data_IF_228822337856
#
_entry.id   IF_228822337856
#
_cell.length_a   1.000
_cell.length_b   1.000
_cell.length_c   1.000
_cell.angle_alpha   90.00
_cell.angle_beta   90.00
_cell.angle_gamma   90.00
#
_symmetry.space_group_name_H-M   'P 1'
#
loop_
_entity.id
_entity.type
_entity.pdbx_description
1 polymer ?
#
# COMPACT_ATOMS: atom_id res chain seq x y z
N UNK A 1 -58.52 5.18 69.10
CA UNK A 1 -56.82 4.47 68.95
C UNK A 1 -56.48 4.59 67.52
N UNK A 2 -56.17 5.36 66.61
CA UNK A 2 -55.88 5.62 65.38
C UNK A 2 -55.61 4.35 64.58
N UNK A 3 -55.47 3.88 63.30
CA UNK A 3 -54.78 2.22 63.10
C UNK A 3 -53.51 3.37 61.81
N UNK A 4 -53.63 4.36 62.19
CA UNK A 4 -51.98 5.04 61.53
C UNK A 4 -50.64 5.24 61.65
N UNK A 5 -50.22 4.00 62.84
CA UNK A 5 -49.38 3.95 63.53
C UNK A 5 -48.10 3.01 63.14
N UNK A 6 -48.90 1.74 62.41
CA UNK A 6 -48.02 0.14 61.68
C UNK A 6 -47.88 0.33 60.72
N UNK A 7 -48.04 1.26 59.46
CA UNK A 7 -47.21 1.41 58.38
C UNK A 7 -46.28 1.31 57.92
N UNK A 8 -45.41 2.72 58.88
CA UNK A 8 -44.49 3.01 58.41
C UNK A 8 -42.46 2.89 58.63
N UNK A 9 -42.69 1.53 59.15
CA UNK A 9 -41.61 0.84 59.50
C UNK A 9 -40.84 -0.77 58.45
N UNK A 10 -41.33 -0.32 57.08
CA UNK A 10 -40.84 -1.36 56.37
C UNK A 10 -40.51 -0.80 54.65
N UNK A 11 -39.57 0.20 55.09
CA UNK A 11 -39.29 0.31 53.52
C UNK A 11 -38.00 1.00 53.47
N UNK A 12 -37.18 0.98 54.72
CA UNK A 12 -35.75 1.78 54.38
C UNK A 12 -35.02 0.87 53.15
N UNK A 13 -34.83 1.70 52.06
CA UNK A 13 -33.85 1.01 51.09
C UNK A 13 -32.33 1.15 51.27
N UNK A 14 -32.18 -0.45 51.36
CA UNK A 14 -30.39 -0.58 51.81
C UNK A 14 -29.44 0.28 50.59
N UNK A 15 -29.06 1.18 50.85
CA UNK A 15 -28.21 2.02 50.27
C UNK A 15 -26.88 1.76 49.89
N UNK A 16 -26.29 0.17 50.45
CA UNK A 16 -25.47 -0.39 50.30
C UNK A 16 -25.44 -1.69 48.79
N UNK A 17 -27.14 -1.83 48.42
CA UNK A 17 -27.17 -2.59 47.62
C UNK A 17 -27.12 -2.24 46.15
N UNK A 18 -27.84 -0.87 46.37
CA UNK A 18 -27.62 -0.13 44.96
C UNK A 18 -26.31 0.35 44.11
N UNK A 19 -25.11 0.67 45.33
CA UNK A 19 -24.10 1.27 45.39
C UNK A 19 -23.13 0.35 44.63
N UNK A 20 -23.38 -1.14 45.02
CA UNK A 20 -23.10 -2.75 44.47
C UNK A 20 -23.15 -2.78 43.21
N UNK A 21 -24.92 -2.72 43.30
CA UNK A 21 -25.36 -2.85 41.57
C UNK A 21 -24.74 -2.30 40.41
N UNK A 22 -24.46 -1.13 40.89
CA UNK A 22 -24.37 0.45 39.90
C UNK A 22 -22.99 -0.27 39.48
N UNK A 23 -22.00 -0.28 40.43
CA UNK A 23 -20.55 -0.61 40.11
C UNK A 23 -20.14 -1.93 39.36
N UNK A 24 -20.81 -3.07 39.23
CA UNK A 24 -21.34 -4.39 38.80
C UNK A 24 -21.61 -3.98 37.30
N UNK A 25 -22.54 -2.93 37.34
CA UNK A 25 -23.33 -2.75 35.42
C UNK A 25 -22.26 -1.62 35.21
N UNK A 26 -21.49 -0.57 35.95
CA UNK A 26 -20.04 -0.08 35.26
C UNK A 26 -19.26 -0.95 34.76
N UNK A 27 -18.78 -1.78 35.89
CA UNK A 27 -17.86 -2.67 35.47
C UNK A 27 -18.09 -3.61 34.29
N UNK A 28 -19.64 -3.91 34.36
CA UNK A 28 -20.07 -4.91 32.79
C UNK A 28 -20.16 -4.25 31.53
N UNK A 29 -20.41 -2.48 32.00
CA UNK A 29 -20.12 -1.70 30.74
C UNK A 29 -18.76 -1.47 30.03
N UNK A 30 -17.52 -1.53 31.01
CA UNK A 30 -16.33 -0.91 31.43
C UNK A 30 -15.80 -2.05 30.54
N UNK A 31 -16.51 -3.67 30.64
CA UNK A 31 -15.93 -4.58 29.60
C UNK A 31 -16.42 -4.89 28.63
N UNK A 32 -17.68 -4.18 27.96
CA UNK A 32 -18.68 -4.20 26.86
C UNK A 32 -17.37 -3.23 25.50
N UNK A 33 -16.14 -2.19 26.36
CA UNK A 33 -15.46 -1.38 25.64
C UNK A 33 -14.29 -2.20 25.00
N UNK A 34 -14.68 -2.22 23.62
CA UNK A 34 -14.14 -2.33 22.31
C UNK A 34 -13.00 -3.87 22.27
N UNK A 35 -14.05 -4.58 22.15
CA UNK A 35 -13.07 -6.11 21.14
C UNK A 35 -13.20 -5.18 19.82
N UNK A 36 -12.26 -4.10 19.55
CA UNK A 36 -11.89 -3.56 18.09
C UNK A 36 -11.55 -4.81 17.37
N UNK A 37 -12.52 -5.04 16.61
CA UNK A 37 -12.07 -6.55 15.42
C UNK A 37 -11.21 -5.61 14.33
N UNK A 38 -10.21 -6.77 15.16
CA UNK A 38 -8.89 -6.06 14.15
C UNK A 38 -8.80 -6.36 12.39
N UNK A 39 -8.52 -5.49 11.81
CA UNK A 39 -8.76 -5.67 10.37
C UNK A 39 -7.15 -5.70 9.98
N UNK A 40 -7.02 -6.11 8.92
CA UNK A 40 -6.26 -5.97 8.16
C UNK A 40 -6.43 -5.44 6.38
N UNK A 41 -5.72 -4.00 6.21
CA UNK A 41 -5.76 -4.24 4.58
C UNK A 41 -5.14 -4.88 3.76
N UNK A 42 -5.55 -5.74 3.06
CA UNK A 42 -5.26 -6.63 2.01
C UNK A 42 -4.66 -5.87 0.78
N UNK A 43 -3.99 -6.01 0.35
CA UNK A 43 -2.91 -5.07 -0.78
C UNK A 43 -2.54 -5.91 -1.83
N UNK A 44 -2.90 -6.37 -2.91
CA UNK A 44 -2.80 -6.80 -4.27
C UNK A 44 -1.44 -6.00 -4.37
N UNK A 45 -0.53 -6.60 -4.85
CA UNK A 45 0.89 -5.68 -5.22
C UNK A 45 0.40 -6.28 -6.70
N UNK A 46 0.67 -5.33 -7.65
CA UNK A 46 0.73 -4.52 -9.11
C UNK A 46 -1.14 -5.62 -9.29
N UNK A 47 -2.03 -5.35 -8.34
CA UNK A 47 -2.94 -6.82 -8.85
C UNK A 47 -2.73 -7.55 -8.04
N UNK A 48 -3.02 -8.42 -8.36
CA UNK A 48 -2.16 -10.50 -8.09
C UNK A 48 -1.56 -10.76 -8.87
N UNK A 49 -0.26 -10.35 -8.86
CA UNK A 49 0.84 -10.57 -9.44
C UNK A 49 1.38 -12.10 -9.63
N UNK A 50 1.25 -12.41 -8.19
CA UNK A 50 1.51 -14.22 -8.06
C UNK A 50 0.38 -15.17 -9.27
N UNK A 51 -0.40 -14.68 -9.49
CA UNK A 51 -1.58 -15.29 -10.29
C UNK A 51 -1.96 -14.90 -11.15
N UNK A 52 -1.38 -13.63 -11.84
CA UNK A 52 -1.69 -13.16 -13.43
C UNK A 52 -0.55 -11.93 -13.54
N UNK A 53 -0.32 -11.45 -14.90
CA UNK A 53 0.09 -10.62 -15.44
C UNK A 53 0.01 -9.32 -14.26
N UNK A 54 1.23 -8.36 -13.98
CA UNK A 54 1.27 -7.28 -13.12
C UNK A 54 0.84 -6.26 -14.05
N UNK A 55 0.43 -5.33 -13.14
CA UNK A 55 -0.11 -4.15 -13.79
C UNK A 55 -1.16 -3.75 -14.69
N UNK A 56 -1.78 -4.94 -14.94
CA UNK A 56 -3.17 -5.37 -16.28
C UNK A 56 -4.39 -5.35 -15.70
N UNK A 57 -4.96 -5.34 -16.40
CA UNK A 57 -6.77 -5.17 -16.52
C UNK A 57 -7.23 -6.43 -15.73
N UNK A 58 -6.40 -7.80 -16.43
CA UNK A 58 -6.98 -9.03 -15.88
C UNK A 58 -6.55 -8.99 -14.81
N UNK A 59 -5.24 -8.65 -14.23
CA UNK A 59 -4.75 -8.54 -12.65
C UNK A 59 -5.47 -8.02 -11.54
N UNK A 60 -5.78 -7.11 -12.05
CA UNK A 60 -6.78 -6.13 -11.27
C UNK A 60 -8.00 -6.54 -11.02
N UNK A 61 -8.69 -7.17 -12.00
CA UNK A 61 -10.12 -7.45 -12.37
C UNK A 61 -9.93 -8.85 -11.23
N UNK A 62 -8.78 -9.92 -11.22
CA UNK A 62 -8.85 -10.56 -10.61
C UNK A 62 -9.02 -10.54 -9.00
N UNK A 63 -7.81 -9.53 -8.43
CA UNK A 63 -7.52 -8.65 -7.03
C UNK A 63 -9.18 -8.33 -6.65
N UNK A 64 -9.86 -7.68 -7.53
CA UNK A 64 -11.27 -7.18 -6.93
C UNK A 64 -12.17 -8.45 -6.76
N UNK A 65 -12.16 -9.55 -7.97
CA UNK A 65 -12.85 -10.51 -7.26
C UNK A 65 -12.02 -11.50 -6.08
N UNK A 66 -10.90 -11.29 -5.96
CA UNK A 66 -10.02 -11.98 -4.66
C UNK A 66 -11.11 -11.14 -3.68
N UNK A 67 -11.49 -10.00 -3.47
CA UNK A 67 -11.60 -9.29 -2.70
C UNK A 67 -10.97 -8.41 -1.85
N UNK A 68 -9.77 -8.22 -1.99
CA UNK A 68 -8.84 -7.09 -1.82
C UNK A 68 -9.58 -5.72 -1.55
N UNK A 69 -9.21 -5.08 -0.59
CA UNK A 69 -9.35 -3.84 0.24
C UNK A 69 -8.66 -3.09 -0.85
N UNK A 70 -7.35 -2.93 -0.62
CA UNK A 70 -6.66 -2.15 -2.00
C UNK A 70 -5.77 -2.91 -2.73
N UNK A 71 -6.06 -2.22 -3.88
CA UNK A 71 -5.22 -2.48 -5.27
C UNK A 71 -3.97 -1.78 -5.18
N UNK A 72 -2.77 -1.93 -4.92
CA UNK A 72 -1.50 -1.73 -5.19
C UNK A 72 -1.20 -1.91 -6.60
N UNK A 73 -0.63 -0.65 -7.60
CA UNK A 73 0.15 -0.45 -8.78
C UNK A 73 1.19 1.00 -8.79
N UNK A 74 2.00 0.71 -10.34
CA UNK A 74 2.56 1.51 -10.22
C UNK A 74 2.68 2.41 -11.82
N UNK A 75 2.82 3.55 -11.71
CA UNK A 75 2.89 4.82 -12.60
C UNK A 75 3.89 5.17 -13.73
N UNK A 76 4.00 5.17 -14.89
CA UNK A 76 5.10 6.30 -15.63
C UNK A 76 4.27 6.98 -16.63
N UNK A 77 4.60 7.80 -17.10
CA UNK A 77 4.05 9.06 -17.83
C UNK A 77 5.37 8.68 -19.08
N UNK A 78 3.83 8.70 -20.60
CA UNK A 78 4.26 8.60 -21.68
C UNK A 78 4.66 10.16 -22.51
N UNK A 79 5.69 10.15 -23.73
CA UNK A 79 5.74 10.95 -24.40
C UNK A 79 4.83 11.73 -24.41
N UNK A 80 3.32 11.50 -25.26
CA UNK A 80 1.90 12.59 -25.27
C UNK A 80 0.84 12.49 -23.74
N UNK A 81 1.88 12.71 -22.45
CA UNK A 81 1.71 12.83 -21.53
C UNK A 81 0.45 12.25 -20.84
N UNK A 82 0.68 10.72 -21.42
CA UNK A 82 -0.70 9.71 -20.61
C UNK A 82 0.26 9.16 -19.46
N UNK A 83 -0.72 8.77 -18.71
CA UNK A 83 -0.65 8.33 -17.60
C UNK A 83 -0.77 6.46 -17.29
N UNK A 84 0.08 5.98 -17.65
CA UNK A 84 0.18 4.51 -17.76
C UNK A 84 0.05 3.64 -16.83
N UNK A 85 0.18 2.11 -16.41
CA UNK A 85 0.75 1.52 -15.46
C UNK A 85 1.45 0.86 -15.61
N UNK A 86 2.59 0.89 -15.47
CA UNK A 86 4.07 0.26 -15.14
C UNK A 86 5.09 0.16 -14.26
N UNK A 87 5.65 -1.07 -14.02
CA UNK A 87 6.58 -0.63 -12.72
C UNK A 87 7.56 0.06 -13.33
N UNK A 88 8.17 -0.47 -14.32
CA UNK A 88 9.58 0.05 -15.20
C UNK A 88 9.47 1.41 -15.82
N UNK A 89 10.37 2.55 -15.49
CA UNK A 89 10.35 4.04 -16.69
C UNK A 89 10.57 3.46 -18.20
N UNK A 90 10.74 1.92 -18.40
CA UNK A 90 11.08 1.27 -19.62
C UNK A 90 10.56 0.24 -20.27
N UNK A 91 10.21 -0.11 -21.39
CA UNK A 91 9.58 -1.27 -21.50
C UNK A 91 10.70 -2.18 -21.03
N UNK A 92 10.18 -3.34 -20.30
CA UNK A 92 10.84 -4.55 -19.60
C UNK A 92 10.69 -5.87 -20.68
N UNK A 93 11.89 -5.91 -21.16
CA UNK A 93 11.71 -7.30 -22.14
C UNK A 93 11.40 -8.76 -21.11
N UNK A 94 12.02 -8.60 -19.93
CA UNK A 94 10.84 -10.14 -19.43
C UNK A 94 9.85 -9.91 -19.05
N UNK A 95 8.90 -8.75 -19.02
CA UNK A 95 7.33 -8.51 -18.86
C UNK A 95 6.71 -8.27 -20.12
N UNK A 96 7.21 -7.42 -21.23
CA UNK A 96 6.57 -7.20 -22.42
C UNK A 96 7.51 -7.96 -23.80
N UNK A 97 6.66 -8.32 -24.27
CA UNK A 97 7.23 -9.02 -25.79
C UNK A 97 6.62 -8.10 -27.30
N UNK A 98 6.91 -8.46 -28.50
CA UNK A 98 5.92 -7.82 -29.74
C UNK A 98 5.09 -8.72 -29.74
N UNK A 99 3.63 -8.18 -30.48
CA UNK A 99 2.53 -8.40 -30.14
C UNK A 99 2.33 -9.91 -31.24
N UNK A 100 3.46 -10.23 -31.89
CA UNK A 100 3.23 -11.62 -32.28
C UNK A 100 4.28 -12.74 -31.31
N UNK A 101 4.96 -12.11 -30.00
CA UNK A 101 4.71 -12.87 -29.39
C UNK A 101 6.67 -12.54 -29.54
N UNK A 102 7.60 -12.31 -30.81
CA UNK A 102 9.31 -12.16 -30.55
C UNK A 102 9.56 -10.98 -29.72
N UNK A 103 10.73 -11.41 -29.38
CA UNK A 103 11.72 -10.21 -28.31
C UNK A 103 11.65 -9.26 -28.55
N UNK A 104 11.79 -8.49 -27.73
CA UNK A 104 12.37 -7.10 -28.21
C UNK A 104 13.31 -6.63 -27.83
N UNK A 105 13.80 -5.44 -28.84
CA UNK A 105 15.47 -5.26 -28.46
C UNK A 105 15.51 -4.55 -26.90
N UNK A 106 16.57 -5.19 -26.15
CA UNK A 106 16.92 -4.83 -24.73
C UNK A 106 17.94 -4.79 -24.54
N UNK A 107 18.54 -3.99 -23.59
CA UNK A 107 19.94 -4.33 -22.70
C UNK A 107 20.22 -5.33 -22.31
N UNK A 108 21.29 -6.01 -21.81
CA UNK A 108 21.68 -7.17 -20.83
C UNK A 108 20.98 -7.05 -19.51
N UNK A 109 20.16 -6.19 -19.18
CA UNK A 109 19.97 -6.05 -17.99
C UNK A 109 17.65 -6.14 -18.34
N UNK A 110 17.94 -6.62 -19.70
CA UNK A 110 16.38 -6.50 -19.98
C UNK A 110 15.47 -5.29 -20.33
N UNK A 111 16.43 -3.98 -20.28
CA UNK A 111 15.56 -2.57 -20.28
C UNK A 111 15.74 -2.19 -22.09
N UNK A 112 14.15 -1.89 -22.37
CA UNK A 112 13.89 -1.26 -24.00
C UNK A 112 13.71 0.03 -23.69
N UNK A 113 12.97 0.89 -24.18
CA UNK A 113 13.02 2.37 -24.75
C UNK A 113 12.08 2.94 -23.24
N UNK A 114 12.93 3.81 -23.25
CA UNK A 114 12.11 4.49 -21.75
C UNK A 114 10.55 4.89 -22.47
N UNK A 115 9.49 4.87 -21.43
CA UNK A 115 8.06 5.13 -21.32
C UNK A 115 8.32 6.78 -21.83
N UNK A 116 8.87 7.50 -21.36
CA UNK A 116 8.93 9.05 -21.63
C UNK A 116 8.80 9.39 -23.26
N UNK A 117 9.94 8.73 -23.76
CA UNK A 117 10.17 8.96 -25.24
C UNK A 117 9.11 8.31 -26.01
N UNK A 118 8.10 7.49 -25.47
CA UNK A 118 6.67 6.58 -26.29
C UNK A 118 5.85 7.35 -26.02
N UNK A 119 5.06 7.02 -26.89
CA UNK A 119 3.09 7.57 -27.16
C UNK A 119 2.64 6.75 -26.67
N UNK A 120 0.72 6.38 -26.42
CA UNK A 120 0.61 6.04 -25.74
C UNK A 120 0.04 4.74 -27.10
N UNK A 121 0.13 5.10 -28.20
CA UNK A 121 -0.28 4.50 -29.47
C UNK A 121 1.15 3.30 -29.54
N UNK A 122 2.58 3.74 -29.50
CA UNK A 122 3.37 2.97 -29.52
C UNK A 122 3.77 2.06 -28.75
N UNK A 123 2.83 2.42 -26.88
CA UNK A 123 3.44 1.05 -25.93
C UNK A 123 2.00 0.40 -26.30
N UNK A 124 1.04 0.62 -27.10
CA UNK A 124 -0.03 -0.36 -27.12
C UNK A 124 0.37 -1.48 -28.34
N UNK A 125 1.63 -1.26 -28.47
CA UNK A 125 1.98 -2.31 -29.85
C UNK A 125 2.60 -3.55 -28.80
N UNK A 126 2.95 -3.43 -27.32
CA UNK A 126 3.30 -4.54 -26.79
C UNK A 126 2.51 -5.16 -26.55
N UNK A 127 3.03 -6.35 -25.79
CA UNK A 127 2.12 -7.82 -25.29
C UNK A 127 2.68 -7.79 -23.95
N UNK A 128 2.36 -7.52 -22.99
CA UNK A 128 2.97 -7.63 -21.53
C UNK A 128 2.29 -8.45 -20.73
N UNK A 129 1.44 -9.31 -20.66
CA UNK A 129 0.74 -10.87 -20.49
C UNK A 129 0.97 -12.14 -20.92
N UNK A 130 2.11 -12.02 -21.54
CA UNK A 130 2.17 -13.25 -22.62
C UNK A 130 3.76 -13.88 -21.43
N UNK A 131 4.21 -13.22 -21.15
CA UNK A 131 5.63 -13.66 -20.25
C UNK A 131 5.38 -14.06 -18.58
N UNK A 132 6.26 -14.85 -18.41
CA UNK A 132 6.28 -14.55 -17.25
C UNK A 132 7.93 -14.54 -16.53
N UNK A 133 8.26 -13.40 -15.89
CA UNK A 133 9.01 -12.94 -15.44
C UNK A 133 10.34 -13.86 -14.95
N UNK A 134 9.33 -14.59 -14.26
CA UNK A 134 9.94 -15.43 -13.11
C UNK A 134 9.50 -16.71 -13.00
N UNK A 135 9.92 -17.73 -13.44
CA UNK A 135 8.82 -18.83 -13.15
C UNK A 135 9.37 -19.82 -11.57
N UNK A 136 10.05 -19.24 -11.27
CA UNK A 136 10.74 -19.68 -10.31
C UNK A 136 9.92 -19.19 -8.55
N UNK A 137 9.49 -17.73 -8.69
CA UNK A 137 9.42 -16.91 -8.07
C UNK A 137 7.56 -17.09 -8.13
N UNK A 138 7.24 -17.01 -9.39
CA UNK A 138 5.77 -17.20 -10.34
C UNK A 138 5.37 -18.15 -10.95
N UNK A 139 5.07 -19.83 -10.03
CA UNK A 139 5.15 -20.86 -10.86
C UNK A 139 3.99 -20.85 -11.39
N UNK A 140 3.57 -22.03 -12.87
CA UNK A 140 2.50 -22.21 -13.32
C UNK A 140 2.03 -23.47 -13.37
N UNK A 141 1.04 -23.69 -12.49
CA UNK A 141 0.11 -22.75 -11.70
C UNK A 141 0.57 -22.55 -10.50
N UNK A 142 0.38 -21.51 -9.87
CA UNK A 142 -1.20 -20.81 -9.91
C UNK A 142 -0.85 -19.74 -11.14
N UNK A 143 0.04 -19.19 -11.40
CA UNK A 143 0.38 -18.14 -12.41
C UNK A 143 -0.61 -18.72 -13.57
N UNK A 144 -1.43 -17.85 -14.20
CA UNK A 144 -1.88 -17.96 -15.93
C UNK A 144 -1.30 -16.89 -16.11
N UNK A 145 -0.77 -16.75 -17.49
CA UNK A 145 -0.16 -15.54 -18.21
C UNK A 145 -1.55 -15.34 -19.05
N UNK A 146 -1.63 -13.87 -20.01
CA UNK A 146 -2.84 -13.66 -20.55
C UNK A 146 -2.11 -12.93 -22.15
N UNK A 147 -1.81 -13.95 -23.05
CA UNK A 147 -1.35 -13.14 -24.14
C UNK A 147 -2.46 -12.04 -24.20
N UNK A 148 -1.45 -10.97 -24.95
CA UNK A 148 -2.22 -9.73 -25.70
C UNK A 148 -2.94 -8.85 -24.72
N UNK A 149 -2.46 -8.66 -23.45
CA UNK A 149 -2.54 -7.58 -22.42
C UNK A 149 -1.65 -6.69 -22.78
N UNK A 150 -2.30 -5.26 -22.08
CA UNK A 150 -1.52 -4.26 -22.52
C UNK A 150 -1.05 -3.53 -21.39
N UNK A 151 0.09 -2.87 -21.23
CA UNK A 151 -0.14 -1.69 -20.07
C UNK A 151 -2.00 -0.37 -19.98
N UNK A 152 -2.37 -1.01 -19.18
CA UNK A 152 -3.36 -0.16 -19.09
C UNK A 152 -3.13 1.57 -18.70
N UNK A 153 -3.74 2.45 -18.89
CA UNK A 153 -3.77 3.79 -18.35
C UNK A 153 -4.25 4.15 -17.29
N UNK A 154 -3.89 4.41 -16.07
CA UNK A 154 -4.88 4.83 -14.82
C UNK A 154 -6.41 5.35 -15.10
N UNK A 155 -6.54 6.09 -16.21
CA UNK A 155 -8.10 6.10 -16.57
C UNK A 155 -9.13 4.68 -16.65
N UNK A 156 -8.31 3.67 -17.37
CA UNK A 156 -8.48 2.09 -17.91
C UNK A 156 -9.12 1.29 -16.43
N UNK A 157 -8.34 1.92 -15.28
CA UNK A 157 -7.67 0.95 -14.22
C UNK A 157 -9.31 1.69 -13.52
N UNK A 158 -9.42 2.81 -13.57
CA UNK A 158 -10.66 3.97 -12.92
C UNK A 158 -11.88 3.01 -13.61
N UNK A 159 -11.89 2.88 -14.38
CA UNK A 159 -13.08 2.53 -15.12
C UNK A 159 -13.55 0.78 -14.77
N UNK A 160 -12.56 0.45 -14.47
CA UNK A 160 -12.59 -1.32 -14.16
C UNK A 160 -13.28 -1.10 -12.99
N UNK A 161 -12.56 -0.35 -12.13
CA UNK A 161 -12.85 -0.57 -10.43
C UNK A 161 -14.63 -0.20 -10.77
N UNK A 162 -14.86 1.00 -11.49
CA UNK A 162 -16.20 1.21 -11.52
C UNK A 162 -17.05 0.40 -12.41
N UNK A 163 -16.87 0.39 -13.37
CA UNK A 163 -17.77 -0.98 -13.97
C UNK A 163 -18.05 -2.36 -13.23
N UNK A 164 -16.99 -3.01 -12.34
CA UNK A 164 -17.12 -3.95 -11.31
C UNK A 164 -18.20 -3.52 -9.93
N UNK A 165 -18.93 -1.86 -9.83
CA UNK A 165 -19.15 -1.77 -8.63
C UNK A 165 -18.46 -1.44 -7.52
N UNK A 166 -16.75 -1.99 -7.45
CA UNK A 166 -16.04 -2.16 -6.25
C UNK A 166 -15.98 -0.89 -5.24
N UNK A 167 -15.76 -1.22 -3.92
CA UNK A 167 -14.88 -0.24 -3.81
C UNK A 167 -13.85 -0.04 -2.90
N UNK A 168 -13.12 -0.63 -3.84
CA UNK A 168 -11.84 -1.07 -3.47
C UNK A 168 -10.57 0.20 -3.79
N UNK A 169 -9.81 0.43 -2.97
CA UNK A 169 -8.95 1.50 -2.60
C UNK A 169 -7.66 1.10 -3.70
N UNK A 170 -7.51 2.36 -3.96
CA UNK A 170 -5.57 2.36 -4.90
C UNK A 170 -4.90 2.60 -4.43
N UNK A 171 -3.56 2.15 -4.32
CA UNK A 171 -2.02 2.48 -3.30
C UNK A 171 -1.42 2.45 -4.99
N UNK A 172 -1.18 4.28 -5.37
CA UNK A 172 -0.55 4.16 -6.48
C UNK A 172 0.79 5.17 -6.68
N UNK A 173 1.87 4.21 -6.84
CA UNK A 173 3.45 4.20 -6.71
C UNK A 173 3.72 5.30 -7.82
N UNK A 174 4.14 6.30 -7.39
CA UNK A 174 5.08 7.32 -8.92
C UNK A 174 6.41 6.76 -8.96
N UNK A 175 6.45 6.31 -9.95
CA UNK A 175 7.70 5.33 -9.95
C UNK A 175 8.83 6.52 -10.55
N UNK A 176 9.59 7.71 -9.92
CA UNK A 176 10.50 8.21 -10.18
C UNK A 176 11.52 8.46 -9.43
N UNK A 177 12.72 8.28 -10.00
CA UNK A 177 13.97 7.54 -9.45
C UNK A 177 15.00 8.61 -9.69
N UNK A 178 14.82 9.90 -8.29
CA UNK A 178 15.85 10.99 -8.14
C UNK A 178 17.10 11.48 -8.50
N UNK A 179 17.92 9.95 -9.09
CA UNK A 179 19.19 9.42 -9.67
C UNK A 179 19.76 10.07 -10.95
N UNK A 180 18.34 9.68 -11.49
CA UNK A 180 18.48 9.32 -13.31
C UNK A 180 17.20 10.09 -13.80
N UNK A 181 18.02 10.59 -15.09
CA UNK A 181 16.80 11.12 -15.94
C UNK A 181 16.28 10.01 -16.95
N UNK A 182 15.04 9.18 -16.55
CA UNK A 182 14.53 7.86 -17.04
C UNK A 182 12.74 8.08 -16.64
N UNK A 183 12.54 9.33 -16.25
CA UNK A 183 11.01 9.64 -16.27
C UNK A 183 11.31 11.17 -16.66
N UNK A 184 9.47 11.76 -17.51
CA UNK A 184 9.74 12.95 -17.16
C UNK A 184 9.96 13.67 -15.89
N UNK A 185 9.93 15.35 -16.00
CA UNK A 185 10.83 16.17 -14.41
C UNK A 185 9.35 16.18 -14.04
N UNK A 186 10.06 15.48 -12.27
CA UNK A 186 9.38 15.39 -11.24
C UNK A 186 8.03 16.29 -11.10
N UNK A 187 8.42 17.39 -10.93
CA UNK A 187 7.19 17.98 -10.54
C UNK A 187 6.06 18.18 -11.60
N UNK A 188 6.48 18.27 -12.93
CA UNK A 188 5.33 17.52 -13.97
C UNK A 188 4.71 16.29 -14.26
N UNK A 189 5.41 15.51 -13.59
CA UNK A 189 4.77 14.05 -13.55
C UNK A 189 4.26 13.99 -11.91
N UNK A 190 4.24 14.61 -11.11
CA UNK A 190 3.35 14.64 -9.75
C UNK A 190 1.93 15.17 -9.95
N UNK A 191 2.06 16.46 -11.02
CA UNK A 191 1.32 17.06 -11.57
C UNK A 191 -0.30 16.11 -12.33
N UNK A 192 0.91 15.89 -13.47
CA UNK A 192 -0.06 15.11 -14.60
C UNK A 192 -0.92 13.90 -13.44
N UNK A 193 -0.60 13.16 -12.81
CA UNK A 193 -0.85 12.43 -12.20
C UNK A 193 -2.33 12.34 -11.14
N UNK A 194 -1.75 13.88 -10.21
CA UNK A 194 -2.67 14.95 -9.28
C UNK A 194 -3.97 15.14 -9.86
N UNK A 195 -3.85 15.63 -11.51
CA UNK A 195 -4.57 16.12 -12.09
C UNK A 195 -5.75 15.11 -12.97
N UNK A 196 -5.00 13.89 -12.95
CA UNK A 196 -6.01 12.18 -13.77
C UNK A 196 -6.22 12.22 -12.51
N UNK A 197 -6.34 12.13 -11.24
CA UNK A 197 -6.54 11.51 -9.99
C UNK A 197 -8.01 12.54 -9.82
N UNK A 198 -7.79 13.96 -9.66
CA UNK A 198 -8.88 14.52 -9.45
C UNK A 198 -9.88 15.20 -10.44
N UNK A 199 -9.85 14.40 -11.81
CA UNK A 199 -10.54 14.66 -12.60
C UNK A 199 -11.48 12.91 -12.63
N UNK A 200 -11.09 12.50 -12.21
CA UNK A 200 -11.25 10.63 -12.34
C UNK A 200 -12.90 10.78 -11.36
N UNK A 201 -12.52 11.43 -10.47
CA UNK A 201 -13.99 11.26 -8.88
C UNK A 201 -13.70 10.19 -8.31
N UNK A 202 -12.53 9.68 -8.31
CA UNK A 202 -11.79 8.55 -7.32
C UNK A 202 -10.68 8.71 -6.43
N UNK A 203 -10.59 10.61 -5.97
CA UNK A 203 -9.39 11.14 -5.06
C UNK A 203 -9.73 10.55 -3.67
N UNK A 204 -10.87 10.21 -3.43
CA UNK A 204 -11.15 10.04 -1.75
C UNK A 204 -11.20 8.70 -1.25
N UNK A 205 -10.04 7.92 -2.89
CA UNK A 205 -9.76 6.12 -2.70
C UNK A 205 -9.11 5.52 -3.21
N UNK A 206 -8.08 6.77 -2.99
CA UNK A 206 -6.70 7.06 -3.55
C UNK A 206 -5.61 7.08 -2.64
N UNK A 207 -4.64 6.22 -2.31
CA UNK A 207 -2.86 6.93 -2.15
C UNK A 207 -2.07 7.24 -3.03
N UNK A 208 -1.32 8.22 -2.59
CA UNK A 208 0.01 8.09 -3.71
C UNK A 208 0.88 7.30 -2.44
N UNK A 209 2.35 6.49 -3.62
CA UNK A 209 2.88 6.52 -2.86
C UNK A 209 4.40 6.23 -3.39
N UNK A 210 5.71 6.62 -2.83
CA UNK A 210 7.07 7.08 -3.72
C UNK A 210 7.87 6.04 -2.82
N UNK A 211 8.86 5.83 -3.34
CA UNK A 211 10.50 5.84 -2.99
C UNK A 211 10.99 7.37 -2.91
N UNK A 212 10.62 8.67 -3.84
CA UNK A 212 11.32 9.71 -3.47
C UNK A 212 10.06 10.26 -3.22
N UNK A 213 10.19 10.63 -1.62
CA UNK A 213 9.93 11.38 -0.71
C UNK A 213 9.31 12.92 -1.37
N UNK A 214 10.33 13.70 -2.03
CA UNK A 214 9.95 14.91 -2.40
C UNK A 214 8.53 15.03 -3.36
N UNK A 215 8.48 13.87 -3.89
CA UNK A 215 7.23 14.08 -4.54
C UNK A 215 5.73 13.79 -3.68
N UNK A 216 6.19 13.47 -2.42
CA UNK A 216 4.86 13.07 -2.01
C UNK A 216 4.92 14.63 -1.23
N UNK A 217 6.13 15.27 -0.67
CA UNK A 217 5.57 16.81 -0.26
C UNK A 217 5.26 17.27 -1.47
N UNK A 218 5.37 17.54 -2.68
CA UNK A 218 5.00 18.07 -3.86
C UNK A 218 3.44 17.92 -4.02
N UNK A 219 2.92 16.50 -4.00
CA UNK A 219 1.63 16.44 -3.72
C UNK A 219 0.69 16.82 -2.84
N UNK A 220 1.59 17.06 -2.11
CA UNK A 220 0.71 17.54 -0.32
C UNK A 220 1.04 19.13 -0.59
N UNK A 221 1.58 19.74 -1.55
CA UNK A 221 1.45 20.98 -1.72
C UNK A 221 0.47 21.65 -3.12
N UNK A 222 -0.38 20.74 -4.01
CA UNK A 222 -0.87 20.55 -4.85
C UNK A 222 -2.02 20.14 -4.27
N UNK A 223 -2.58 18.84 -3.75
CA UNK A 223 -3.56 18.48 -2.95
C UNK A 223 -3.14 18.19 -1.41
N UNK A 224 -3.37 18.54 -0.46
CA UNK A 224 -3.19 18.01 1.05
C UNK A 224 -4.46 17.03 1.22
N UNK A 225 -5.08 17.11 0.37
CA UNK A 225 -6.22 15.76 0.65
C UNK A 225 -6.10 14.80 0.70
N UNK A 226 -5.21 14.55 -0.68
CA UNK A 226 -4.47 13.22 -1.21
C UNK A 226 -3.59 12.48 0.07
N UNK A 227 -4.08 11.30 0.54
CA UNK A 227 -3.36 10.59 1.12
C UNK A 227 -1.81 9.89 0.66
N UNK A 228 -1.15 10.35 1.38
CA UNK A 228 0.58 9.78 1.03
C UNK A 228 1.12 8.68 1.72
N UNK A 229 1.70 7.90 0.73
CA UNK A 229 2.70 6.75 1.80
C UNK A 229 4.42 7.03 1.33
N UNK A 230 4.88 6.98 2.32
CA UNK A 230 6.47 6.95 2.23
C UNK A 230 6.88 5.34 2.58
N UNK A 231 7.15 5.13 0.69
CA UNK A 231 7.96 3.91 0.50
C UNK A 231 9.25 3.81 1.44
N UNK A 232 9.89 3.11 2.23
CA UNK A 232 11.08 2.85 2.22
C UNK A 232 11.40 1.21 2.37
N UNK A 233 12.59 1.36 1.60
CA UNK A 233 14.06 -0.20 1.30
C UNK A 233 15.14 -0.04 1.71
N UNK A 234 15.59 -1.25 1.87
CA UNK A 234 17.41 -0.91 2.40
C UNK A 234 18.51 -0.41 1.52
N UNK A 235 17.93 0.03 0.43
CA UNK A 235 18.80 0.75 -0.55
C UNK A 235 18.40 2.33 -0.81
N UNK A 236 17.33 2.75 0.06
CA UNK A 236 16.93 3.90 -0.29
C UNK A 236 17.06 4.85 1.81
N UNK A 237 17.26 4.50 2.31
CA UNK A 237 17.54 5.50 3.44
C UNK A 237 19.34 5.25 3.60
N UNK A 238 20.20 4.77 3.08
CA UNK A 238 21.38 4.93 3.69
C UNK A 238 21.81 5.63 2.43
N UNK A 239 22.95 6.63 2.99
CA UNK A 239 23.63 7.31 2.32
C UNK A 239 24.59 7.03 0.92
N UNK A 240 24.85 7.53 -0.24
CA UNK A 240 25.61 7.46 -1.20
C UNK A 240 27.18 7.35 -0.54
N UNK A 241 27.24 8.16 0.09
CA UNK A 241 28.80 8.26 0.53
C UNK A 241 28.51 8.78 2.01
N UNK A 242 29.41 8.79 3.13
CA UNK A 242 29.03 8.79 4.64
C UNK A 242 29.16 11.00 5.00
N UNK A 243 28.76 11.22 3.75
CA UNK A 243 28.65 12.85 4.28
C UNK A 243 27.53 14.04 2.95
N UNK A 244 26.74 12.57 2.02
CA UNK A 244 25.77 12.95 0.94
C UNK A 244 24.53 11.82 1.56
N UNK A 245 23.26 12.73 1.97
CA UNK A 245 21.86 12.35 2.45
C UNK A 245 21.55 11.47 1.41
N UNK A 246 20.70 10.40 1.83
CA UNK A 246 20.01 9.22 0.52
C UNK A 246 19.12 10.66 -0.03
N UNK A 247 19.51 10.11 -1.50
CA UNK A 247 18.28 11.29 -2.12
C UNK A 247 16.82 10.69 -2.16
N UNK A 248 16.58 9.75 -1.64
CA UNK A 248 15.07 9.26 -1.76
C UNK A 248 14.45 10.13 -0.92
N UNK A 249 14.82 10.92 0.47
CA UNK A 249 14.06 11.26 2.03
C UNK A 249 14.02 12.33 1.55
N UNK A 250 14.23 13.35 1.09
CA UNK A 250 13.91 14.34 0.18
C UNK A 250 14.99 15.21 1.93
N UNK A 251 16.15 14.83 1.42
CA UNK A 251 17.24 15.72 2.18
C UNK A 251 17.37 15.62 3.81
N UNK A 252 15.98 14.57 4.39
CA UNK A 252 16.20 14.14 5.43
C UNK A 252 17.77 13.12 5.63
N UNK A 253 18.62 13.16 6.54
CA UNK A 253 19.27 12.15 6.74
C UNK A 253 19.37 11.39 8.05
N UNK A 254 19.57 10.10 7.73
CA UNK A 254 19.03 9.13 8.77
C UNK A 254 19.63 9.11 9.90
N UNK A 255 20.95 8.98 9.83
CA UNK A 255 22.07 9.17 10.82
C UNK A 255 21.74 10.02 11.74
N UNK A 256 22.20 11.35 11.29
CA UNK A 256 21.93 12.66 12.03
C UNK A 256 19.81 12.71 12.29
N UNK A 257 19.01 12.28 11.75
CA UNK A 257 17.68 12.31 12.00
C UNK A 257 17.50 11.53 13.75
N UNK A 258 18.43 10.69 13.83
CA UNK A 258 18.58 9.76 15.47
C UNK A 258 18.62 8.05 15.02
N UNK A 259 18.21 7.73 14.03
CA UNK A 259 18.48 6.36 13.25
C UNK A 259 17.70 5.33 13.61
N UNK A 260 16.52 5.64 13.61
CA UNK A 260 15.43 5.22 13.37
C UNK A 260 14.44 5.55 12.48
N UNK A 261 13.71 4.38 11.95
CA UNK A 261 12.25 4.56 11.54
C UNK A 261 11.48 5.79 11.95
N UNK A 262 11.08 5.93 12.78
CA UNK A 262 10.38 7.04 13.76
C UNK A 262 10.72 8.88 13.83
N UNK A 263 12.39 8.61 13.78
CA UNK A 263 12.69 9.73 13.42
C UNK A 263 12.73 10.70 12.16
N UNK A 264 12.74 9.47 11.28
CA UNK A 264 12.50 10.41 9.60
C UNK A 264 11.20 10.10 9.63
N UNK A 265 10.09 9.58 10.15
CA UNK A 265 9.33 9.78 9.71
C UNK A 265 8.39 11.13 10.92
N UNK A 266 9.18 11.34 11.94
CA UNK A 266 8.53 12.93 12.56
C UNK A 266 9.22 13.94 11.81
N UNK A 267 10.53 13.89 10.99
CA UNK A 267 10.84 14.69 10.09
C UNK A 267 9.51 15.17 8.66
N UNK A 268 9.45 14.18 8.07
CA UNK A 268 8.53 14.14 7.04
C UNK A 268 6.99 13.57 7.48
N UNK A 269 6.36 14.12 8.34
CA UNK A 269 4.86 14.35 8.82
C UNK A 269 4.23 15.03 8.03
N UNK A 270 4.74 16.06 7.43
CA UNK A 270 4.18 17.38 7.02
C UNK A 270 3.48 16.48 5.63
N UNK A 271 4.24 15.76 5.16
CA UNK A 271 3.58 15.07 3.73
C UNK A 271 3.67 13.54 3.36
N UNK A 272 3.93 12.66 4.85
CA UNK A 272 3.63 11.26 5.00
C UNK A 272 2.43 11.15 5.79
N UNK A 273 1.59 10.23 5.51
CA UNK A 273 0.61 9.67 6.33
C UNK A 273 0.65 8.78 6.42
N UNK A 274 1.28 7.60 5.23
CA UNK A 274 1.21 5.98 6.08
C UNK A 274 2.64 5.83 5.43
N UNK A 275 3.36 4.62 6.58
CA UNK A 275 4.21 4.29 6.25
C UNK A 275 4.83 2.70 5.72
N UNK A 276 5.00 3.22 4.32
CA UNK A 276 5.08 1.64 3.98
C UNK A 276 6.42 1.37 3.77
N UNK A 277 7.21 0.27 4.67
CA UNK A 277 8.50 -0.22 4.65
C UNK A 277 8.60 -1.48 3.78
N UNK A 278 10.21 -2.10 3.36
CA UNK A 278 9.95 -3.36 3.20
C UNK A 278 9.96 -3.71 4.39
N UNK A 279 9.55 -5.13 4.61
CA UNK A 279 8.94 -5.48 5.42
C UNK A 279 10.38 -6.11 6.41
N UNK A 280 11.44 -6.44 5.96
CA UNK A 280 12.18 -6.61 7.46
C UNK A 280 12.57 -5.30 7.93
N UNK A 281 12.45 -4.33 7.85
CA UNK A 281 12.95 -3.05 8.16
C UNK A 281 11.91 -2.99 9.85
N UNK A 282 11.04 -3.78 9.89
CA UNK A 282 10.04 -3.45 10.94
C UNK A 282 10.14 -4.91 11.68
N UNK A 283 10.74 -5.71 11.49
CA UNK A 283 10.98 -6.82 11.90
C UNK A 283 11.94 -7.10 12.97
N UNK A 284 11.76 -7.06 14.40
CA UNK A 284 12.93 -7.08 15.58
C UNK A 284 14.20 -7.98 15.13
N UNK A 285 13.83 -9.12 15.33
CA UNK A 285 15.26 -9.84 14.67
C UNK A 285 15.63 -10.15 13.10
N UNK A 286 15.13 -9.02 12.24
CA UNK A 286 15.84 -9.08 10.97
C UNK A 286 17.13 -8.00 11.28
N UNK A 287 18.20 -7.91 10.87
CA UNK A 287 19.44 -7.06 10.74
C UNK A 287 19.50 -6.16 9.75
N UNK A 288 18.42 -5.69 9.15
CA UNK A 288 18.00 -4.64 8.41
C UNK A 288 16.93 -3.60 9.00
N UNK A 289 16.55 -3.92 10.49
CA UNK A 289 15.31 -3.87 11.45
C UNK A 289 15.77 -1.95 11.82
N UNK A 290 14.83 -1.10 11.81
CA UNK A 290 15.01 0.57 11.90
C UNK A 290 14.77 0.94 13.35
N UNK A 291 15.02 0.23 14.29
CA UNK A 291 15.02 0.69 15.52
C UNK A 291 13.60 1.26 16.02
N UNK A 292 12.54 0.88 15.36
CA UNK A 292 11.65 1.53 15.85
C UNK A 292 10.16 0.12 16.18
N UNK A 293 9.73 -0.19 16.35
CA UNK A 293 8.07 -0.94 17.07
C UNK A 293 7.07 -0.47 15.82
N UNK A 294 6.38 -1.34 15.10
CA UNK A 294 5.15 -1.02 14.99
C UNK A 294 4.32 -0.56 15.46
N UNK A 295 4.26 -0.70 16.94
CA UNK A 295 3.39 -0.17 17.74
C UNK A 295 3.55 1.16 18.28
N UNK A 296 4.77 1.50 18.08
CA UNK A 296 5.10 2.70 18.72
C UNK A 296 4.96 3.82 16.94
N UNK A 297 5.33 3.16 15.74
CA UNK A 297 5.70 4.05 14.46
C UNK A 297 3.62 3.95 14.54
N UNK A 298 2.66 3.10 14.82
CA UNK A 298 1.09 3.15 14.72
C UNK A 298 0.86 4.59 15.82
N UNK A 299 1.20 4.33 16.86
CA UNK A 299 0.73 4.80 17.95
C UNK A 299 1.15 6.46 18.13
N UNK A 300 2.57 7.05 17.10
CA UNK A 300 2.84 8.20 16.47
C UNK A 300 1.97 8.58 15.24
N UNK A 301 1.25 7.91 14.66
CA UNK A 301 -0.47 8.29 13.75
C UNK A 301 0.46 7.84 12.33
N UNK A 302 1.01 6.89 12.21
CA UNK A 302 1.52 6.44 10.75
C UNK A 302 1.16 4.88 10.58
N UNK A 303 0.40 4.38 10.19
CA UNK A 303 -0.22 3.28 9.93
C UNK A 303 0.98 2.24 9.06
N UNK A 304 1.48 1.48 9.24
CA UNK A 304 2.30 0.60 8.67
C UNK A 304 2.28 -0.46 8.02
N UNK A 305 2.27 -0.45 6.38
CA UNK A 305 1.90 -1.42 6.01
C UNK A 305 2.72 -1.84 4.70
N UNK A 306 3.40 -2.57 5.53
CA UNK A 306 5.05 -3.29 4.84
C UNK A 306 5.03 -4.06 3.12
N UNK A 307 6.01 -4.06 2.59
CA UNK A 307 5.79 -4.85 1.22
C UNK A 307 7.40 -5.42 1.22
N UNK A 308 7.45 -6.37 0.14
CA UNK A 308 6.06 -7.40 -0.66
C UNK A 308 6.60 -9.11 0.00
N UNK A 309 5.88 -8.75 0.77
CA UNK A 309 5.47 -10.24 2.06
C UNK A 309 4.34 -11.10 1.06
N UNK A 310 5.42 -12.47 1.03
CA UNK A 310 4.59 -13.28 -0.09
C UNK A 310 4.78 -14.52 1.05
N UNK A 311 5.36 -15.33 1.51
CA UNK A 311 5.14 -16.36 2.84
C UNK A 311 4.28 -16.09 3.91
N UNK A 312 3.95 -17.37 3.82
CA UNK A 312 2.65 -17.44 4.85
C UNK A 312 3.25 -17.01 6.67
N UNK A 313 4.38 -17.75 6.53
CA UNK A 313 5.58 -17.65 7.98
C UNK A 313 5.57 -15.58 8.43
N UNK A 314 5.94 -14.70 7.23
CA UNK A 314 6.81 -13.56 7.50
C UNK A 314 4.91 -12.99 7.32
N UNK A 315 3.90 -13.79 6.78
CA UNK A 315 2.49 -12.51 6.74
C UNK A 315 2.25 -12.91 7.95
N UNK A 316 2.18 -14.11 9.07
CA UNK A 316 1.88 -13.93 10.18
C UNK A 316 2.65 -13.54 11.53
N UNK A 317 3.98 -13.41 10.85
CA UNK A 317 4.70 -12.54 11.91
C UNK A 317 4.49 -10.78 11.71
N UNK A 318 4.53 -10.68 10.73
CA UNK A 318 4.06 -9.23 10.91
C UNK A 318 2.12 -8.93 11.18
N UNK A 319 1.46 -9.60 10.72
CA UNK A 319 0.10 -10.01 11.98
C UNK A 319 0.18 -9.60 12.87
N UNK A 320 0.80 -10.61 13.70
CA UNK A 320 1.28 -10.51 15.35
C UNK A 320 2.39 -9.17 15.97
N UNK A 321 2.96 -8.42 14.68
CA UNK A 321 3.53 -7.16 14.90
C UNK A 321 2.54 -6.20 15.03
N UNK A 322 1.44 -6.67 14.61
CA UNK A 322 -0.20 -5.27 14.59
C UNK A 322 -0.01 -4.62 13.39
N UNK A 323 0.76 -4.55 12.05
CA UNK A 323 0.42 -3.94 11.05
C UNK A 323 -0.80 -3.71 10.72
N UNK A 324 -0.77 -2.60 9.68
CA UNK A 324 -2.34 -1.91 9.52
C UNK A 324 -2.58 -3.09 8.36
N UNK A 325 -1.87 -3.20 7.55
CA UNK A 325 -2.27 -3.99 6.00
C UNK A 325 -0.65 -4.52 5.19
N UNK A 326 -0.64 -5.46 4.30
CA UNK A 326 0.45 -6.14 3.77
C UNK A 326 -0.08 -5.90 2.57
N UNK A 327 1.03 -5.63 1.78
CA UNK A 327 0.97 -5.56 0.29
C UNK A 327 1.91 -7.07 -0.12
N UNK A 328 1.31 -7.98 -0.99
CA UNK A 328 1.39 -9.37 -1.26
C UNK A 328 0.82 -9.39 -2.88
N UNK A 329 2.12 -10.26 -3.93
CA UNK A 329 2.08 -10.99 -4.96
C UNK A 329 1.04 -11.83 -4.81
N UNK A 330 0.10 -12.27 -3.49
CA UNK A 330 -0.41 -13.22 -3.13
C UNK A 330 -1.78 -12.97 -2.35
N UNK A 331 -2.95 -12.37 -2.72
CA UNK A 331 -3.68 -11.72 -1.93
C UNK A 331 -4.96 -12.89 -1.24
N UNK A 332 -4.77 -13.94 -2.30
CA UNK A 332 -5.54 -15.28 -1.93
C UNK A 332 -5.11 -15.82 -0.91
N UNK A 333 -3.51 -16.02 -0.52
CA UNK A 333 -2.46 -16.70 0.50
C UNK A 333 -3.03 -15.65 1.63
N UNK A 334 -2.77 -14.91 1.74
CA UNK A 334 -3.17 -13.56 2.62
C UNK A 334 -4.81 -13.60 3.40
N UNK A 335 -5.74 -14.08 2.59
CA UNK A 335 -7.03 -13.75 3.31
C UNK A 335 -7.48 -15.61 3.35
N UNK A 336 -6.68 -16.35 3.19
CA UNK A 336 -6.59 -17.43 3.96
C UNK A 336 -6.35 -17.77 4.81
N UNK A 337 -5.14 -17.07 5.39
CA UNK A 337 -4.53 -17.00 6.57
C UNK A 337 -5.35 -15.77 7.63
N UNK A 338 -5.83 -14.91 6.93
CA UNK A 338 -6.53 -14.13 7.63
C UNK A 338 -7.82 -14.67 8.38
N UNK A 339 -8.62 -15.60 7.35
CA UNK A 339 -9.58 -16.45 7.94
C UNK A 339 -9.25 -17.44 9.16
N UNK A 340 -8.00 -17.96 8.83
CA UNK A 340 -7.34 -19.31 9.90
C UNK A 340 -7.44 -18.57 11.28
N UNK A 341 -7.08 -17.24 11.10
CA UNK A 341 -6.37 -16.61 12.43
C UNK A 341 -7.97 -15.81 13.29
N UNK A 342 -8.97 -15.98 12.05
CA UNK A 342 -10.39 -14.70 12.17
C UNK A 342 -10.26 -13.98 12.49
N UNK A 343 -9.10 -13.20 11.53
CA UNK A 343 -9.21 -11.39 11.16
C UNK A 343 -9.68 -11.41 9.99
N UNK A 344 -10.70 -9.96 10.25
CA UNK A 344 -10.88 -9.46 9.19
C UNK A 344 -10.45 -8.81 7.92
N UNK A 345 -10.95 -8.72 6.93
CA UNK A 345 -10.10 -7.82 5.67
C UNK A 345 -11.02 -6.53 6.19
N UNK A 346 -10.28 -5.37 5.76
CA UNK A 346 -10.42 -3.87 6.20
C UNK A 346 -11.87 -4.03 5.18
#
# INVERSE_FOLDING_TARGET
>A
MSISSLLNSWIRPNKAYGKMTFLFLTAALLLLISCEVRTIDVQGHRGARGLRPENTLSGFDLAIDLGVTTIELDLAVTKDRQVIVTHNPYIYGKICCNIDGSSLPVDSLGRGQLIKDLTLVEIRKFDCGRLNPDTARFPEPPRINIPGEKMPTLNEVFSLVRAKGSNVYLNIEMKIDPRYDITIPEIEFVKIVVDVIQSSGMKDRVNLQSFNWRSLEIVKQIDPEIRTAGLLGSSTFLPIHDSIPSPWLNGIDFDTAGGSALDILHQARAYIDIFSPSWRLVVPEDSLYLNSSVNEIQGSGFPVIPWTVNRQDEMRTLIQLGVAGIITDYPDSLKMLLDELSIRVQ
#
